data_IF_865462194811
#
_entry.id   IF_865462194811
#
_cell.length_a   1.000
_cell.length_b   1.000
_cell.length_c   1.000
_cell.angle_alpha   90.00
_cell.angle_beta   90.00
_cell.angle_gamma   90.00
#
_symmetry.space_group_name_H-M   'P 1'
#
loop_
_entity.id
_entity.type
_entity.pdbx_description
1 polymer ?
#
# COMPACT_ATOMS: atom_id res chain seq x y z
N UNK A 1 -10.46 12.10 -51.16
CA UNK A 1 -10.88 11.13 -50.50
C UNK A 1 -9.98 11.49 -49.24
N UNK A 2 -10.99 11.63 -48.20
CA UNK A 2 -10.44 12.33 -46.70
C UNK A 2 -10.24 10.85 -45.84
N UNK A 3 -8.58 10.64 -46.04
CA UNK A 3 -8.07 9.62 -44.94
C UNK A 3 -8.65 9.99 -43.18
N UNK A 4 -9.92 9.33 -42.92
CA UNK A 4 -9.72 9.34 -41.32
C UNK A 4 -8.64 8.86 -41.08
N UNK A 5 -8.06 9.07 -39.94
CA UNK A 5 -7.02 9.46 -38.55
C UNK A 5 -7.50 7.75 -38.59
N UNK A 6 -6.77 7.23 -37.82
CA UNK A 6 -6.94 6.36 -37.28
C UNK A 6 -6.73 5.94 -35.98
N UNK A 7 -7.52 5.35 -34.76
CA UNK A 7 -7.32 5.53 -33.52
C UNK A 7 -5.95 5.42 -32.98
N UNK A 8 -5.97 6.58 -32.15
CA UNK A 8 -4.65 6.58 -31.36
C UNK A 8 -4.40 6.25 -30.67
N UNK A 9 -4.00 4.75 -29.32
CA UNK A 9 -4.28 4.96 -28.06
C UNK A 9 -3.20 5.41 -27.55
N UNK A 10 -3.29 5.63 -26.14
CA UNK A 10 -2.41 6.32 -25.01
C UNK A 10 -0.94 5.39 -25.38
N UNK A 11 0.10 5.61 -24.68
CA UNK A 11 1.31 5.35 -24.36
C UNK A 11 1.03 4.12 -23.96
N UNK A 12 0.98 2.67 -24.03
CA UNK A 12 1.17 1.18 -23.26
C UNK A 12 -0.24 0.70 -23.29
N UNK A 13 -0.97 1.58 -24.21
CA UNK A 13 -2.35 1.05 -24.16
C UNK A 13 -2.36 -0.05 -25.19
N UNK A 14 -3.27 -1.11 -25.48
CA UNK A 14 -3.15 -1.93 -26.60
C UNK A 14 -4.52 -1.70 -27.94
N UNK A 15 -4.02 -1.73 -28.35
CA UNK A 15 -4.81 -1.77 -30.06
C UNK A 15 -5.57 -2.62 -30.28
N UNK A 16 -7.03 -2.67 -30.25
CA UNK A 16 -7.50 -3.99 -31.01
C UNK A 16 -8.36 -3.85 -32.11
N UNK A 17 -7.99 -4.44 -33.25
CA UNK A 17 -8.89 -4.21 -34.15
C UNK A 17 -9.39 -5.71 -34.69
N UNK A 18 -10.49 -5.69 -34.99
CA UNK A 18 -11.90 -6.65 -35.18
C UNK A 18 -12.75 -6.28 -36.44
N UNK A 19 -13.31 -6.83 -37.30
CA UNK A 19 -14.58 -6.90 -38.68
C UNK A 19 -15.43 -7.01 -37.60
N UNK A 20 -16.00 -6.50 -37.33
CA UNK A 20 -18.33 -6.93 -37.32
C UNK A 20 -18.89 -5.49 -37.56
N UNK A 21 -20.43 -5.94 -36.91
CA UNK A 21 -21.18 -4.66 -36.84
C UNK A 21 -20.92 -3.78 -36.02
N UNK A 22 -21.45 -2.32 -36.18
CA UNK A 22 -21.04 -1.59 -35.12
C UNK A 22 -21.86 -1.49 -33.40
N UNK A 23 -22.60 -2.26 -33.82
CA UNK A 23 -23.81 -2.86 -32.38
C UNK A 23 -22.76 -3.86 -31.87
N UNK A 24 -22.02 -4.70 -32.14
CA UNK A 24 -20.72 -5.87 -32.06
C UNK A 24 -19.72 -5.38 -31.69
N UNK A 25 -19.43 -4.02 -31.94
CA UNK A 25 -17.70 -3.45 -31.71
C UNK A 25 -17.99 -3.74 -30.41
N UNK A 26 -18.82 -2.89 -29.31
CA UNK A 26 -18.53 -2.91 -27.85
C UNK A 26 -18.13 -4.02 -27.09
N UNK A 27 -19.49 -5.08 -27.26
CA UNK A 27 -19.39 -6.21 -26.29
C UNK A 27 -18.18 -6.84 -26.65
N UNK A 28 -17.40 -6.99 -27.96
CA UNK A 28 -16.61 -7.92 -28.55
C UNK A 28 -14.95 -7.31 -27.92
N UNK A 29 -15.21 -6.04 -27.82
CA UNK A 29 -13.88 -5.21 -27.40
C UNK A 29 -14.05 -5.45 -25.84
N UNK A 30 -14.71 -5.59 -25.20
CA UNK A 30 -14.74 -5.16 -23.76
C UNK A 30 -14.84 -7.03 -23.38
N UNK A 31 -14.77 -8.02 -24.05
CA UNK A 31 -14.33 -9.40 -24.00
C UNK A 31 -12.66 -9.52 -24.55
N UNK A 32 -12.63 -8.85 -25.70
CA UNK A 32 -11.18 -8.89 -25.97
C UNK A 32 -9.66 -8.56 -24.58
N UNK A 33 -10.21 -7.22 -24.37
CA UNK A 33 -9.79 -6.14 -23.33
C UNK A 33 -9.61 -7.44 -21.86
N UNK A 34 -11.06 -8.14 -21.60
CA UNK A 34 -11.33 -8.58 -20.58
C UNK A 34 -10.81 -9.73 -20.04
N UNK A 35 -10.14 -10.34 -21.23
CA UNK A 35 -9.19 -11.31 -21.39
C UNK A 35 -8.25 -11.12 -21.06
N UNK A 36 -7.56 -9.70 -21.55
CA UNK A 36 -5.94 -9.30 -20.50
C UNK A 36 -6.16 -8.74 -19.82
N UNK A 37 -7.24 -8.61 -18.61
CA UNK A 37 -7.27 -7.85 -17.05
C UNK A 37 -7.27 -6.53 -17.66
N UNK A 38 -7.99 -6.17 -18.91
CA UNK A 38 -8.13 -5.03 -18.95
C UNK A 38 -9.33 -4.40 -19.70
N UNK A 39 -9.52 -2.93 -18.95
CA UNK A 39 -10.95 -2.61 -19.66
C UNK A 39 -10.76 -1.72 -21.07
N UNK A 40 -11.48 -1.45 -22.05
CA UNK A 40 -11.97 -0.81 -23.15
C UNK A 40 -11.94 0.48 -22.77
N UNK A 41 -10.93 1.49 -23.07
CA UNK A 41 -10.94 2.93 -22.90
C UNK A 41 -11.42 3.62 -23.82
N UNK A 42 -10.79 3.68 -25.25
CA UNK A 42 -11.31 4.30 -26.57
C UNK A 42 -12.10 3.09 -27.50
N UNK A 43 -13.04 3.19 -28.47
CA UNK A 43 -13.65 2.71 -29.37
C UNK A 43 -13.81 3.40 -30.42
N UNK A 44 -13.86 3.32 -31.54
CA UNK A 44 -14.17 3.66 -32.81
C UNK A 44 -15.15 2.15 -33.39
N UNK A 45 -15.92 2.82 -34.42
CA UNK A 45 -16.26 1.81 -35.17
C UNK A 45 -16.72 2.56 -36.51
N UNK A 46 -16.08 1.93 -37.91
CA UNK A 46 -15.82 2.53 -39.12
C UNK A 46 -16.54 1.22 -40.12
N UNK A 47 -17.64 1.75 -41.21
CA UNK A 47 -17.84 1.18 -42.41
C UNK A 47 -16.73 0.83 -42.88
N UNK A 48 -16.85 -0.63 -43.50
CA UNK A 48 -15.63 -0.99 -44.28
C UNK A 48 -16.16 -0.27 -45.79
N UNK A 49 -14.82 0.38 -46.61
CA UNK A 49 -15.10 0.54 -47.44
C UNK A 49 -15.23 -0.40 -48.70
N UNK A 50 -15.12 -1.46 -48.74
CA UNK A 50 -14.98 -2.73 -49.34
C UNK A 50 -16.29 -3.66 -48.81
N UNK A 51 -16.95 -3.43 -47.97
CA UNK A 51 -17.93 -4.28 -47.76
C UNK A 51 -18.71 -3.30 -46.71
N UNK A 52 -19.99 -2.65 -47.20
CA UNK A 52 -20.84 -2.25 -46.50
C UNK A 52 -21.90 -3.00 -45.71
N UNK A 53 -21.87 -4.06 -45.81
CA UNK A 53 -22.35 -5.14 -44.03
C UNK A 53 -21.19 -5.42 -43.00
N UNK A 54 -20.16 -4.96 -43.27
CA UNK A 54 -19.24 -4.95 -42.00
C UNK A 54 -18.86 -3.62 -42.06
N UNK A 55 -18.33 -3.76 -40.54
CA UNK A 55 -17.60 -2.42 -39.80
C UNK A 55 -16.51 -2.69 -39.07
N UNK A 56 -15.57 -1.99 -39.41
CA UNK A 56 -13.74 -2.25 -38.73
C UNK A 56 -14.29 -1.18 -37.66
N UNK A 57 -14.53 -2.44 -36.55
CA UNK A 57 -13.65 -1.84 -35.13
C UNK A 57 -12.66 -1.81 -34.43
N UNK A 58 -12.13 -0.43 -34.29
CA UNK A 58 -11.13 -0.24 -33.02
C UNK A 58 -10.72 -0.04 -31.81
N UNK A 59 -10.57 -0.49 -30.91
CA UNK A 59 -10.26 0.14 -29.48
C UNK A 59 -9.22 -0.27 -28.91
N UNK A 60 -8.81 0.85 -28.40
CA UNK A 60 -7.52 0.95 -27.03
C UNK A 60 -8.38 -0.18 -25.85
N UNK A 61 -7.34 -0.85 -24.88
CA UNK A 61 -7.87 -1.70 -24.03
C UNK A 61 -6.80 -0.80 -23.31
N UNK A 62 -6.81 -0.02 -21.90
CA UNK A 62 -5.98 0.47 -20.91
C UNK A 62 -5.26 -0.30 -20.69
N UNK A 63 -4.14 0.68 -20.35
CA UNK A 63 -2.95 0.16 -19.39
C UNK A 63 -3.19 -0.74 -18.25
N UNK A 64 -2.80 -1.78 -18.05
CA UNK A 64 -3.37 -2.88 -16.79
C UNK A 64 -3.11 -1.48 -15.86
N UNK A 65 -4.21 -0.83 -14.96
CA UNK A 65 -4.33 -0.13 -14.15
C UNK A 65 -3.10 -1.13 -13.05
N UNK A 66 -2.33 -0.75 -12.36
CA UNK A 66 -1.23 -1.07 -11.32
C UNK A 66 -2.44 -1.56 -10.20
N UNK A 67 -3.10 -2.51 -10.56
CA UNK A 67 -3.66 -3.58 -9.53
C UNK A 67 -2.10 -3.61 -8.16
N UNK A 68 -2.55 -3.47 -7.15
CA UNK A 68 -1.73 -3.81 -5.67
C UNK A 68 -1.52 -5.48 -6.46
N UNK A 69 0.31 -5.38 -6.35
CA UNK A 69 0.75 -6.70 -6.83
C UNK A 69 0.05 -7.66 -7.00
N UNK A 70 -0.60 -8.02 -8.35
CA UNK A 70 -0.78 -9.44 -9.08
C UNK A 70 0.88 -10.06 -8.85
N UNK A 71 1.12 -10.89 -7.99
CA UNK A 71 1.50 -12.03 -8.25
C UNK A 71 1.82 -12.52 -8.96
N UNK A 72 2.53 -13.48 -9.92
CA UNK A 72 2.20 -14.05 -11.01
C UNK A 72 1.38 -15.05 -10.84
N UNK A 73 0.60 -15.45 -12.12
CA UNK A 73 -0.14 -16.54 -11.87
C UNK A 73 -0.01 -18.11 -11.17
N UNK A 74 -0.21 -17.96 -10.38
CA UNK A 74 0.32 -19.01 -9.68
C UNK A 74 -0.30 -20.29 -10.05
N UNK A 75 0.61 -21.16 -11.11
CA UNK A 75 0.55 -22.25 -11.53
C UNK A 75 0.67 -23.20 -10.56
N UNK A 76 0.64 -23.26 -9.14
CA UNK A 76 0.80 -24.48 -8.15
C UNK A 76 -0.92 -24.32 -7.54
N UNK A 77 -1.43 -25.38 -8.05
CA UNK A 77 -2.35 -26.04 -7.27
C UNK A 77 -2.88 -25.53 -5.64
N UNK A 78 -1.38 -24.72 -4.71
CA UNK A 78 -1.39 -25.32 -3.63
C UNK A 78 -1.40 -23.45 -3.49
N UNK A 79 -2.29 -23.09 -2.65
CA UNK A 79 -1.87 -21.91 -1.28
C UNK A 79 -0.44 -22.01 -1.01
N UNK A 80 0.12 -21.15 -0.40
CA UNK A 80 1.19 -21.08 0.90
C UNK A 80 0.79 -21.87 1.85
N UNK A 81 2.16 -22.29 2.92
CA UNK A 81 1.85 -23.03 4.11
C UNK A 81 1.12 -22.82 4.98
N UNK A 82 0.68 -21.49 4.71
CA UNK A 82 -1.04 -20.42 5.77
C UNK A 82 -1.74 -20.33 5.81
N UNK A 83 -2.45 -20.75 4.50
CA UNK A 83 -3.43 -20.50 4.00
C UNK A 83 -4.06 -21.52 3.15
N UNK A 84 -5.23 -21.88 3.26
CA UNK A 84 -6.31 -22.40 3.03
C UNK A 84 -6.59 -22.44 2.11
N UNK A 85 -6.40 -23.32 0.76
CA UNK A 85 -7.34 -23.98 -0.30
C UNK A 85 -9.11 -24.14 0.06
N UNK A 86 -9.21 -22.80 -1.21
CA UNK A 86 -10.77 -22.81 -1.56
C UNK A 86 -10.96 -23.63 -2.99
N UNK A 87 -11.06 -25.24 -3.43
CA UNK A 87 -11.45 -25.28 -4.95
C UNK A 87 -12.80 -25.31 -5.19
N UNK A 88 -13.51 -24.55 -6.13
CA UNK A 88 -14.93 -25.07 -6.68
C UNK A 88 -15.16 -24.82 -8.00
N UNK A 89 -16.45 -25.44 -8.68
CA UNK A 89 -16.43 -25.53 -9.67
C UNK A 89 -17.76 -24.72 -10.65
N UNK A 90 -17.84 -24.06 -11.35
CA UNK A 90 -19.39 -23.87 -11.99
C UNK A 90 -19.41 -24.68 -13.27
N UNK A 91 -20.30 -25.12 -13.32
CA UNK A 91 -20.54 -26.37 -14.68
C UNK A 91 -21.88 -25.17 -14.86
N UNK A 92 -21.62 -25.38 -16.39
CA UNK A 92 -23.24 -24.62 -17.17
C UNK A 92 -22.91 -22.77 -17.65
N UNK A 93 -21.81 -22.66 -17.18
CA UNK A 93 -21.47 -21.15 -17.03
C UNK A 93 -21.19 -20.68 -18.47
N UNK A 94 -21.11 -19.96 -18.95
CA UNK A 94 -20.13 -19.55 -19.81
C UNK A 94 -18.54 -19.06 -19.38
N UNK A 95 -17.78 -19.93 -20.06
CA UNK A 95 -16.31 -19.84 -19.61
C UNK A 95 -15.52 -18.18 -19.40
N UNK A 96 -16.29 -17.39 -19.35
CA UNK A 96 -15.47 -16.19 -19.50
C UNK A 96 -16.26 -14.98 -18.20
N UNK A 97 -16.97 -16.01 -17.14
CA UNK A 97 -17.56 -15.04 -15.94
C UNK A 97 -16.70 -15.37 -14.91
N UNK A 98 -15.42 -15.05 -14.43
CA UNK A 98 -14.51 -14.96 -13.50
C UNK A 98 -15.39 -13.99 -12.48
N UNK A 99 -16.51 -13.54 -12.30
CA UNK A 99 -16.83 -12.50 -11.50
C UNK A 99 -17.46 -13.81 -10.78
N UNK A 100 -18.07 -14.69 -11.21
CA UNK A 100 -18.17 -15.83 -9.77
C UNK A 100 -17.62 -16.04 -9.10
N UNK A 101 -16.22 -16.21 -10.00
CA UNK A 101 -14.77 -16.50 -8.40
C UNK A 101 -14.61 -16.06 -7.37
N UNK A 102 -14.73 -14.54 -7.72
CA UNK A 102 -14.76 -13.78 -6.49
C UNK A 102 -15.62 -13.44 -5.83
N UNK A 103 -16.66 -13.80 -5.79
CA UNK A 103 -18.04 -13.87 -4.99
C UNK A 103 -17.94 -14.68 -4.26
N UNK A 104 -17.75 -16.02 -5.12
CA UNK A 104 -17.50 -17.80 -4.47
C UNK A 104 -16.30 -17.47 -3.40
N UNK A 105 -15.16 -17.21 -3.83
CA UNK A 105 -14.07 -17.01 -2.88
C UNK A 105 -14.35 -16.03 -1.82
N UNK A 106 -14.58 -14.98 -2.07
CA UNK A 106 -15.21 -14.52 -0.75
C UNK A 106 -15.98 -14.73 0.21
N UNK A 107 -17.23 -15.46 -0.30
CA UNK A 107 -18.36 -15.95 0.95
C UNK A 107 -17.26 -17.18 1.56
N UNK A 108 -16.39 -18.09 0.86
CA UNK A 108 -15.94 -19.24 1.24
C UNK A 108 -14.92 -18.74 2.06
N UNK A 109 -14.52 -17.96 2.52
CA UNK A 109 -12.75 -17.31 3.07
C UNK A 109 -13.75 -16.98 3.91
N UNK A 110 -14.88 -16.07 3.86
CA UNK A 110 -15.68 -15.40 5.11
C UNK A 110 -15.95 -16.64 5.75
N UNK A 111 -16.66 -17.30 5.27
CA UNK A 111 -17.11 -18.64 6.26
C UNK A 111 -16.35 -19.02 7.16
N UNK A 112 -14.92 -19.07 6.96
CA UNK A 112 -13.66 -19.46 8.35
C UNK A 112 -13.19 -18.02 8.60
N UNK A 113 -13.57 -17.11 8.81
CA UNK A 113 -13.34 -16.04 9.30
C UNK A 113 -11.65 -15.67 8.75
N UNK A 114 -11.24 -16.00 7.45
CA UNK A 114 -10.48 -15.85 6.66
C UNK A 114 -10.80 -14.23 5.90
N UNK A 115 -9.63 -13.56 4.96
CA UNK A 115 -9.62 -12.62 4.17
C UNK A 115 -9.16 -13.71 2.54
N UNK A 116 -9.94 -13.48 1.59
CA UNK A 116 -8.85 -13.83 0.35
C UNK A 116 -7.95 -13.33 0.22
N UNK A 117 -6.55 -13.77 -0.20
CA UNK A 117 -5.30 -13.40 -0.27
C UNK A 117 -4.96 -13.37 -1.86
N UNK A 118 -5.65 -14.52 -2.44
CA UNK A 118 -5.08 -14.92 -3.89
C UNK A 118 -6.49 -15.64 -4.42
N UNK A 119 -6.80 -15.55 -6.14
CA UNK A 119 -7.55 -15.97 -6.43
C UNK A 119 -7.06 -16.48 -8.15
N UNK A 120 -7.41 -16.78 -8.76
CA UNK A 120 -7.32 -18.26 -9.63
C UNK A 120 -8.86 -18.35 -10.31
N UNK A 121 -9.29 -18.09 -11.71
CA UNK A 121 -10.19 -18.28 -12.30
C UNK A 121 -9.40 -19.45 -13.96
N UNK A 122 -10.16 -20.85 -13.97
CA UNK A 122 -9.50 -21.43 -14.72
C UNK A 122 -10.71 -22.06 -15.92
N UNK A 123 -10.58 -21.82 -16.86
CA UNK A 123 -11.83 -22.53 -17.47
C UNK A 123 -11.56 -23.83 -17.75
N UNK A 124 -12.79 -24.66 -17.28
CA UNK A 124 -12.94 -26.11 -17.55
C UNK A 124 -13.14 -26.78 -18.84
N UNK A 125 -12.42 -27.57 -19.50
CA UNK A 125 -12.83 -27.94 -21.08
C UNK A 125 -12.77 -29.66 -21.01
N UNK A 126 -13.49 -30.18 -21.68
CA UNK A 126 -13.76 -31.73 -21.80
C UNK A 126 -12.65 -31.64 -22.69
N UNK A 127 -11.75 -32.69 -22.16
CA UNK A 127 -10.38 -33.08 -22.70
C UNK A 127 -10.42 -33.41 -24.31
N UNK A 128 -11.34 -34.44 -24.42
CA UNK A 128 -11.74 -35.14 -25.42
C UNK A 128 -12.21 -33.93 -26.90
N UNK A 129 -13.32 -33.34 -26.82
CA UNK A 129 -13.31 -32.39 -27.32
C UNK A 129 -13.21 -31.05 -27.46
N UNK A 130 -12.64 -30.44 -26.42
CA UNK A 130 -12.06 -28.96 -26.44
C UNK A 130 -12.95 -28.38 -25.65
N UNK A 131 -14.34 -28.55 -25.79
CA UNK A 131 -15.77 -27.80 -25.66
C UNK A 131 -15.93 -27.34 -23.90
N UNK A 132 -15.83 -26.15 -23.60
CA UNK A 132 -15.82 -25.44 -22.29
C UNK A 132 -16.98 -25.62 -21.68
N UNK A 133 -17.00 -25.97 -20.92
CA UNK A 133 -18.08 -26.67 -19.54
C UNK A 133 -18.19 -26.03 -18.40
N UNK A 134 -17.21 -25.10 -18.10
CA UNK A 134 -17.41 -24.36 -17.10
C UNK A 134 -16.15 -23.29 -16.78
N UNK A 135 -15.83 -23.35 -15.40
CA UNK A 135 -15.29 -22.56 -14.93
C UNK A 135 -14.78 -23.06 -13.33
N UNK A 136 -13.28 -23.26 -13.22
CA UNK A 136 -12.97 -24.05 -11.83
C UNK A 136 -12.34 -22.63 -11.38
N UNK A 137 -12.75 -22.22 -9.82
CA UNK A 137 -12.21 -21.06 -9.02
C UNK A 137 -11.64 -21.84 -7.94
N UNK A 138 -10.27 -21.37 -7.69
CA UNK A 138 -9.33 -21.80 -6.85
C UNK A 138 -8.99 -20.26 -5.92
N UNK A 139 -9.13 -20.54 -4.32
CA UNK A 139 -9.23 -19.06 -3.51
C UNK A 139 -8.14 -19.38 -2.92
N UNK A 140 -7.05 -18.54 -1.92
CA UNK A 140 -6.09 -19.01 -0.79
C UNK A 140 -7.21 -18.21 0.26
N UNK A 141 -7.47 -18.28 1.37
CA UNK A 141 -8.04 -18.07 2.62
C UNK A 141 -6.50 -17.46 3.62
N UNK A 142 -6.47 -16.46 3.87
CA UNK A 142 -5.29 -16.43 4.84
C UNK A 142 -6.73 -16.27 6.21
N UNK A 143 -6.63 -16.48 7.15
CA UNK A 143 -7.25 -16.41 8.74
C UNK A 143 -6.80 -15.22 9.29
N UNK A 144 -7.66 -14.74 9.13
CA UNK A 144 -7.46 -13.29 10.25
C UNK A 144 -6.88 -13.51 11.51
N UNK A 145 -5.55 -13.27 11.55
CA UNK A 145 -5.10 -13.47 13.09
C UNK A 145 -5.50 -12.03 13.79
N UNK A 146 -5.73 -12.64 14.76
CA UNK A 146 -6.65 -11.36 15.99
C UNK A 146 -5.40 -10.19 15.72
N UNK A 147 -5.76 -9.12 15.48
CA UNK A 147 -5.27 -7.72 15.20
C UNK A 147 -4.88 -7.65 16.87
N UNK A 148 -3.05 -7.43 16.60
CA UNK A 148 -2.80 -7.32 18.07
C UNK A 148 -3.19 -5.67 18.75
N UNK A 149 -3.93 -6.05 19.83
CA UNK A 149 -4.68 -4.82 20.98
C UNK A 149 -3.82 -3.52 20.07
N UNK A 150 -4.98 -2.21 19.84
CA UNK A 150 -4.27 -1.38 19.86
C UNK A 150 -3.05 -0.55 20.75
N UNK A 151 -1.94 -0.63 20.52
CA UNK A 151 -1.05 0.41 21.60
C UNK A 151 -1.41 0.96 22.02
N UNK A 152 -1.12 1.06 23.93
CA UNK A 152 -1.71 1.62 24.61
C UNK A 152 -1.49 3.42 24.09
N UNK A 153 -2.51 4.11 24.34
CA UNK A 153 -2.16 5.22 23.76
C UNK A 153 -1.01 6.04 24.13
N UNK A 154 -0.05 6.64 22.92
CA UNK A 154 1.42 7.00 24.01
C UNK A 154 0.44 7.77 24.61
N UNK A 155 1.63 8.17 25.84
CA UNK A 155 1.15 8.88 26.75
C UNK A 155 2.04 10.40 25.85
N UNK A 156 1.04 11.27 26.29
CA UNK A 156 1.48 12.83 25.87
C UNK A 156 2.72 12.77 25.68
N UNK A 157 3.59 13.48 24.91
CA UNK A 157 5.28 13.57 25.21
C UNK A 157 4.92 15.17 26.10
N UNK A 158 5.89 14.68 27.61
CA UNK A 158 6.13 15.37 28.34
C UNK A 158 6.20 17.01 27.82
N UNK A 159 5.33 18.00 28.38
CA UNK A 159 5.67 19.22 28.40
C UNK A 159 7.19 19.57 28.06
N UNK A 160 7.49 20.64 26.72
CA UNK A 160 8.35 20.70 26.51
C UNK A 160 9.29 21.46 27.86
N UNK A 161 10.70 21.34 28.27
CA UNK A 161 11.49 21.76 29.04
C UNK A 161 11.10 23.32 28.87
N UNK A 162 10.65 24.42 30.44
CA UNK A 162 10.43 25.67 29.86
C UNK A 162 11.95 26.28 29.99
N UNK A 163 12.11 27.10 28.95
CA UNK A 163 13.41 27.23 28.13
C UNK A 163 14.20 28.17 29.63
N UNK A 164 15.59 27.33 29.23
CA UNK A 164 16.36 27.46 30.51
C UNK A 164 16.57 29.06 30.41
N UNK A 165 16.03 29.48 32.25
CA UNK A 165 16.35 30.56 32.41
C UNK A 165 17.64 31.48 32.58
N UNK A 166 18.19 32.00 31.33
CA UNK A 166 19.43 32.25 31.08
C UNK A 166 20.06 32.86 32.12
N UNK A 167 20.90 32.37 32.97
CA UNK A 167 21.40 33.33 34.20
C UNK A 167 22.81 33.78 33.65
N UNK A 168 23.12 33.54 32.07
CA UNK A 168 23.75 34.06 31.94
C UNK A 168 23.73 35.36 30.81
N UNK A 169 24.96 36.21 30.97
CA UNK A 169 25.08 37.02 30.15
C UNK A 169 25.05 36.45 28.23
N UNK A 170 24.62 37.67 28.02
CA UNK A 170 24.82 37.56 26.32
C UNK A 170 26.28 37.70 25.97
N UNK A 171 26.98 36.12 25.28
CA UNK A 171 28.18 36.24 25.16
C UNK A 171 28.68 35.04 25.55
N UNK A 172 28.07 34.75 26.88
CA UNK A 172 28.56 33.86 27.85
C UNK A 172 27.86 32.24 27.48
N UNK A 173 28.78 31.18 27.35
CA UNK A 173 28.61 29.52 27.20
C UNK A 173 27.90 29.09 28.74
N UNK A 174 26.81 28.84 28.47
CA UNK A 174 25.56 28.10 29.54
C UNK A 174 25.82 26.49 29.43
N UNK A 175 26.09 26.23 30.69
CA UNK A 175 26.41 24.83 30.97
C UNK A 175 25.11 24.16 32.37
N UNK A 176 24.56 23.45 31.85
CA UNK A 176 24.05 22.67 33.67
C UNK A 176 24.45 21.66 33.78
N UNK A 177 24.28 21.49 35.32
CA UNK A 177 24.48 19.80 35.76
C UNK A 177 23.60 19.51 36.60
N UNK A 178 23.21 18.41 36.38
CA UNK A 178 22.19 17.85 37.61
C UNK A 178 22.98 16.53 38.59
N UNK A 179 23.14 16.73 39.97
CA UNK A 179 23.27 15.49 40.81
C UNK A 179 22.32 15.13 41.88
N UNK A 180 21.73 14.24 41.48
CA UNK A 180 20.94 13.19 42.22
C UNK A 180 21.21 12.74 43.40
N UNK A 181 20.42 12.28 44.78
CA UNK A 181 20.99 12.20 45.76
C UNK A 181 21.82 12.91 46.88
N UNK A 182 21.82 14.35 46.60
CA UNK A 182 22.08 15.10 47.12
C UNK A 182 21.64 16.63 47.36
N UNK A 183 22.30 17.39 48.54
CA UNK A 183 21.43 18.64 48.73
C UNK A 183 22.79 19.39 48.57
N UNK A 184 24.35 19.38 48.35
CA UNK A 184 25.28 19.49 48.79
C UNK A 184 25.58 20.50 47.79
N UNK A 185 25.59 21.84 47.50
CA UNK A 185 26.32 22.75 46.15
C UNK A 185 27.63 22.77 46.02
N UNK A 186 28.27 22.42 47.23
CA UNK A 186 29.73 22.20 47.03
C UNK A 186 30.71 21.88 45.57
N UNK A 187 29.88 20.41 45.02
CA UNK A 187 30.13 19.88 43.67
C UNK A 187 29.70 21.13 42.32
N UNK A 188 28.98 21.97 42.73
CA UNK A 188 29.05 22.58 41.42
C UNK A 188 30.08 23.60 41.53
N UNK A 189 31.00 23.80 42.34
CA UNK A 189 32.26 24.66 42.00
C UNK A 189 33.37 24.05 41.79
N UNK A 190 33.69 22.48 41.82
CA UNK A 190 34.65 21.70 41.28
C UNK A 190 33.80 21.62 39.79
N UNK A 191 32.53 20.83 39.26
CA UNK A 191 31.92 20.71 38.47
C UNK A 191 32.35 21.79 37.44
N UNK A 192 31.63 23.08 37.52
CA UNK A 192 31.48 24.44 37.12
C UNK A 192 32.96 24.97 36.10
N UNK A 193 34.00 24.93 37.24
CA UNK A 193 35.58 25.06 36.97
C UNK A 193 35.95 23.94 36.01
N UNK A 194 35.62 22.74 36.16
CA UNK A 194 35.91 21.50 34.79
C UNK A 194 35.47 21.96 33.58
N UNK A 195 33.79 22.04 33.60
CA UNK A 195 33.72 22.91 32.68
C UNK A 195 33.46 24.11 31.83
N UNK A 196 34.50 24.89 32.41
CA UNK A 196 34.65 26.33 31.91
C UNK A 196 36.23 25.97 31.64
N UNK A 197 36.73 24.49 31.71
CA UNK A 197 38.69 24.29 31.71
C UNK A 197 38.95 24.97 30.28
N UNK A 198 39.68 26.02 30.09
CA UNK A 198 39.29 26.61 28.69
C UNK A 198 38.69 28.11 29.12
N UNK A 199 38.34 28.57 29.75
CA UNK A 199 37.63 30.06 29.50
C UNK A 199 36.79 30.52 31.13
N UNK A 200 37.28 31.43 31.44
CA UNK A 200 36.52 32.04 32.65
C UNK A 200 35.29 31.31 33.07
N UNK A 201 35.15 31.21 34.64
CA UNK A 201 34.28 31.26 35.18
C UNK A 201 33.47 32.73 35.48
N UNK A 202 32.65 32.62 34.91
CA UNK A 202 31.86 34.10 34.72
C UNK A 202 30.75 34.08 36.07
N UNK A 203 29.65 33.02 36.33
CA UNK A 203 29.00 32.99 37.13
C UNK A 203 28.61 31.66 37.67
N UNK A 204 28.25 31.03 39.01
CA UNK A 204 27.37 29.67 39.30
C UNK A 204 26.29 30.05 39.79
N UNK A 205 25.22 29.65 39.52
CA UNK A 205 23.87 28.96 40.21
C UNK A 205 23.96 27.52 40.64
N UNK A 206 23.50 27.75 42.38
CA UNK A 206 22.86 26.28 42.70
C UNK A 206 21.64 26.36 43.00
N UNK A 207 20.26 25.70 42.61
CA UNK A 207 19.19 25.24 42.91
C UNK A 207 19.35 23.62 43.72
N UNK A 208 18.64 23.60 44.67
CA UNK A 208 18.21 22.51 45.38
C UNK A 208 16.78 21.93 45.29
N UNK A 209 16.87 21.13 44.90
CA UNK A 209 15.53 20.48 44.80
C UNK A 209 15.08 19.71 45.59
N UNK A 210 13.69 19.95 46.46
CA UNK A 210 13.51 19.37 47.95
C UNK A 210 13.08 17.73 47.54
N UNK A 211 12.20 17.11 45.96
CA UNK A 211 11.99 15.79 46.37
C UNK A 211 12.00 15.37 44.49
N UNK A 212 12.60 14.43 44.14
CA UNK A 212 13.92 13.76 44.58
C UNK A 212 14.77 15.00 45.55
N UNK A 213 16.09 14.32 46.33
CA UNK A 213 16.75 15.46 46.53
C UNK A 213 18.09 15.26 45.47
N UNK A 214 17.85 16.62 45.18
CA UNK A 214 18.76 17.05 43.61
C UNK A 214 19.30 18.39 43.69
N UNK A 215 20.39 18.59 43.21
CA UNK A 215 20.66 19.97 43.06
C UNK A 215 21.08 20.02 41.69
N UNK A 216 20.48 21.04 40.67
CA UNK A 216 20.99 21.59 39.81
C UNK A 216 22.01 22.98 39.87
N UNK A 217 23.06 22.41 39.17
CA UNK A 217 23.95 23.55 39.12
C UNK A 217 24.50 23.79 37.62
N UNK A 218 24.17 25.30 37.47
CA UNK A 218 24.53 26.16 36.27
C UNK A 218 25.31 26.86 36.45
N UNK A 219 26.22 26.69 34.53
CA UNK A 219 27.28 27.15 35.13
C UNK A 219 27.75 28.42 33.76
N UNK A 220 28.09 29.60 33.79
CA UNK A 220 28.15 30.47 32.81
C UNK A 220 29.62 30.71 32.64
N UNK A 221 30.36 30.45 31.39
CA UNK A 221 31.60 30.42 31.02
C UNK A 221 32.38 31.73 30.24
N UNK A 222 33.22 32.55 30.68
CA UNK A 222 33.04 33.07 29.65
C UNK A 222 34.10 33.02 28.47
#
# INVERSE_FOLDING_TARGET
>A
MKMVAAITCDPGETNIRTSTTCGGCRPYLENKCGLQGRVVSSLECKRDAKNSTKSICSGCCQVPLPCPLQTPPVSSSKCPAMETDKIFKHVGKTVSDCGLCQSGCKTRCDAIGARVTTQACVGLVVVATRVPVGIQCTCCCQKRLPFPPPPPPALSPPPPPPPPNNICKVGNTYSESEHVNTKNCGFCESDCQRRCSGTSLAKQTCTVESSPSQVSCQCCCN
#
